data_IF_794833135348
#
_entry.id   IF_794833135348
#
_cell.length_a   1.000
_cell.length_b   1.000
_cell.length_c   1.000
_cell.angle_alpha   90.00
_cell.angle_beta   90.00
_cell.angle_gamma   90.00
#
_symmetry.space_group_name_H-M   'P 1'
#
loop_
_entity.id
_entity.type
_entity.pdbx_description
1 polymer ?
#
# COMPACT_ATOMS: atom_id res chain seq x y z
N UNK A 1 9.42 -1.48 -6.09
CA UNK A 1 8.21 -2.49 -5.96
C UNK A 1 7.33 -2.04 -5.27
N UNK A 2 6.04 -2.56 -5.23
CA UNK A 2 5.18 -1.85 -4.22
C UNK A 2 4.47 -2.59 -2.69
N UNK A 3 3.89 -1.93 -2.30
CA UNK A 3 3.84 -2.83 -0.30
C UNK A 3 3.34 -4.19 -0.56
N UNK A 4 2.17 -4.57 -1.60
CA UNK A 4 1.57 -5.79 -1.49
C UNK A 4 2.48 -7.09 -2.64
N UNK A 5 2.73 -6.63 -2.97
CA UNK A 5 4.29 -7.42 -4.11
C UNK A 5 5.52 -7.56 -2.37
N UNK A 6 6.12 -6.83 -1.69
CA UNK A 6 7.44 -6.71 -1.25
C UNK A 6 6.29 -7.89 0.10
N UNK A 7 5.48 -7.58 0.79
CA UNK A 7 4.87 -8.80 1.33
C UNK A 7 4.70 -10.07 1.36
N UNK A 8 4.22 -10.00 -0.59
CA UNK A 8 4.08 -11.76 -0.69
C UNK A 8 5.40 -12.28 -1.31
N UNK A 9 6.43 -11.39 -1.45
CA UNK A 9 7.84 -12.05 -2.31
C UNK A 9 8.86 -12.73 -0.82
N UNK A 10 8.46 -12.33 0.21
CA UNK A 10 8.79 -13.14 1.06
C UNK A 10 8.14 -13.83 2.84
N UNK A 11 8.60 -14.81 2.74
CA UNK A 11 8.10 -15.55 4.28
C UNK A 11 8.29 -14.65 5.04
N UNK A 12 7.54 -14.38 6.10
CA UNK A 12 7.97 -13.78 7.46
C UNK A 12 7.79 -12.67 7.42
N UNK A 13 7.60 -11.99 5.90
CA UNK A 13 7.40 -10.31 5.62
C UNK A 13 6.69 -9.65 6.30
N UNK A 14 5.19 -10.18 6.42
CA UNK A 14 4.18 -9.76 7.39
C UNK A 14 4.10 -9.55 8.61
N UNK A 15 4.90 -10.95 9.45
CA UNK A 15 5.21 -10.74 10.57
C UNK A 15 6.11 -9.73 11.39
N UNK A 16 7.06 -9.94 10.18
CA UNK A 16 7.81 -8.39 10.93
C UNK A 16 7.47 -7.33 10.44
N UNK A 17 7.03 -6.52 9.91
CA UNK A 17 6.53 -5.50 10.17
C UNK A 17 4.94 -5.15 10.85
N UNK A 18 4.25 -6.45 10.92
CA UNK A 18 3.53 -6.44 12.11
C UNK A 18 3.98 -6.13 13.65
N UNK A 19 5.04 -6.91 14.12
CA UNK A 19 5.87 -6.53 15.08
C UNK A 19 6.11 -5.00 15.02
N UNK A 20 6.82 -4.71 14.11
CA UNK A 20 7.83 -3.21 13.83
C UNK A 20 6.42 -2.33 14.08
N UNK A 21 5.42 -2.29 13.98
CA UNK A 21 4.34 -1.36 14.12
C UNK A 21 3.37 -1.77 14.86
N UNK A 22 3.98 -2.92 15.96
CA UNK A 22 2.54 -3.14 16.81
C UNK A 22 1.15 -3.41 16.35
N UNK A 23 1.09 -4.19 14.96
CA UNK A 23 -0.41 -4.04 14.63
C UNK A 23 -0.19 -5.71 14.65
N UNK A 24 -1.76 -6.07 14.10
CA UNK A 24 -1.71 -7.77 13.99
C UNK A 24 -1.43 -7.86 12.26
N UNK A 25 -0.95 -9.17 12.69
CA UNK A 25 -1.10 -9.53 10.88
C UNK A 25 -1.79 -9.69 9.74
N UNK A 26 -3.41 -9.29 10.15
CA UNK A 26 -4.71 -8.92 9.74
C UNK A 26 -4.48 -7.35 8.94
N UNK A 27 -4.25 -6.93 10.08
CA UNK A 27 -4.22 -5.31 10.17
C UNK A 27 -3.14 -4.45 8.43
N UNK A 28 -1.55 -5.91 9.18
CA UNK A 28 -0.96 -5.21 7.64
C UNK A 28 -1.37 -5.60 6.69
N UNK A 29 -2.13 -6.88 6.30
CA UNK A 29 -2.54 -7.93 5.10
C UNK A 29 -3.51 -6.91 4.82
N UNK A 30 -4.28 -5.74 5.37
CA UNK A 30 -5.19 -4.75 4.85
C UNK A 30 -4.39 -3.79 4.38
N UNK A 31 -3.55 -3.53 3.81
CA UNK A 31 -2.42 -2.79 4.12
C UNK A 31 -1.94 -2.73 2.20
N UNK A 32 -2.51 -4.24 1.41
CA UNK A 32 -2.11 -4.24 0.31
C UNK A 32 -3.37 -2.89 -0.27
N UNK A 33 -4.79 -3.13 0.24
CA UNK A 33 -5.24 -1.67 -0.48
C UNK A 33 -4.82 -0.37 -0.26
N UNK A 34 -3.69 -0.40 0.17
CA UNK A 34 -3.05 1.05 0.80
C UNK A 34 -2.30 1.47 1.86
N UNK A 35 -1.37 1.80 2.29
CA UNK A 35 -0.53 1.65 3.18
C UNK A 35 -1.20 3.59 4.22
N UNK A 36 -1.62 3.21 5.09
CA UNK A 36 -1.85 4.82 5.71
C UNK A 36 -0.97 5.68 5.45
N UNK A 37 -1.26 6.78 5.06
CA UNK A 37 -0.30 8.05 4.93
C UNK A 37 0.95 8.29 5.83
N UNK A 38 0.43 8.68 6.94
CA UNK A 38 1.31 8.35 8.10
C UNK A 38 1.75 7.61 8.43
N UNK A 39 1.80 6.65 7.67
CA UNK A 39 2.83 5.26 8.06
C UNK A 39 4.05 5.33 7.10
N UNK A 40 3.59 5.62 5.79
CA UNK A 40 4.26 5.68 4.51
C UNK A 40 5.70 5.84 4.51
N UNK A 41 6.43 6.69 5.49
CA UNK A 41 7.20 7.04 5.23
C UNK A 41 8.33 5.73 6.76
N UNK A 42 7.98 5.30 7.61
CA UNK A 42 8.21 4.58 7.99
C UNK A 42 8.43 3.09 7.66
N UNK A 43 7.18 2.77 6.65
CA UNK A 43 7.32 1.39 5.85
C UNK A 43 8.49 1.76 4.95
N UNK A 44 8.81 3.07 4.41
CA UNK A 44 9.46 3.23 3.77
C UNK A 44 11.46 2.84 4.53
N UNK A 45 11.39 3.49 5.49
CA UNK A 45 12.56 3.25 6.30
C UNK A 45 13.18 1.56 6.47
N UNK A 46 11.69 0.88 6.86
CA UNK A 46 11.51 -0.67 7.63
C UNK A 46 12.18 -1.29 6.12
N UNK A 47 11.48 -0.81 5.35
CA UNK A 47 12.22 -1.76 4.13
C UNK A 47 13.24 -1.23 3.32
N UNK A 48 13.95 -0.51 3.97
CA UNK A 48 15.36 0.44 3.27
C UNK A 48 15.28 0.74 2.21
N UNK A 49 13.68 1.52 1.91
CA UNK A 49 13.70 1.51 0.54
C UNK A 49 12.89 1.02 -0.45
N UNK A 50 13.25 -0.26 -0.64
CA UNK A 50 12.66 -1.76 -1.37
C UNK A 50 10.94 -1.13 -2.04
N UNK A 51 10.35 -0.54 -1.04
CA UNK A 51 8.75 0.21 -1.34
C UNK A 51 9.06 1.37 -1.28
N UNK A 52 8.93 2.42 -2.07
CA UNK A 52 8.99 3.60 -2.29
C UNK A 52 7.81 4.37 -2.04
N UNK A 53 7.60 5.50 -1.54
CA UNK A 53 6.57 6.60 -0.85
C UNK A 53 5.66 6.49 -2.48
N UNK A 54 6.85 6.46 -3.59
CA UNK A 54 5.58 6.97 -4.47
C UNK A 54 4.93 5.46 -5.35
N UNK A 55 5.14 4.79 -5.05
CA UNK A 55 4.51 3.70 -5.22
C UNK A 55 3.48 2.52 -4.75
N UNK A 56 3.57 3.52 -2.86
CA UNK A 56 2.34 3.83 -1.99
C UNK A 56 1.82 4.08 -2.38
N UNK A 57 1.79 5.33 -2.83
CA UNK A 57 0.92 5.94 -3.54
C UNK A 57 0.37 5.91 -4.70
N UNK A 58 0.93 5.32 -5.06
CA UNK A 58 -0.06 4.57 -6.78
C UNK A 58 -0.65 3.30 -6.25
N UNK A 59 -0.28 2.58 -5.08
CA UNK A 59 -0.91 1.52 -4.75
C UNK A 59 -2.56 1.64 -4.19
N UNK A 60 -2.14 3.09 -3.19
CA UNK A 60 -3.71 3.46 -2.45
C UNK A 60 -4.54 3.88 -3.94
N UNK A 61 -4.30 4.80 -5.11
CA UNK A 61 -4.78 5.29 -5.47
C UNK A 61 -5.49 3.91 -6.99
N UNK A 62 -4.99 3.24 -6.55
CA UNK A 62 -5.14 2.28 -7.46
C UNK A 62 -6.53 1.21 -6.74
N UNK A 63 -6.19 1.15 -5.31
CA UNK A 63 -7.28 0.60 -4.28
C UNK A 63 -8.27 1.27 -4.10
N UNK A 64 -8.72 2.47 -4.34
CA UNK A 64 -9.81 3.23 -4.66
C UNK A 64 -10.70 2.70 -5.49
N UNK A 65 -11.93 2.43 -5.29
CA UNK A 65 -12.54 2.12 -6.35
C UNK A 65 -12.61 3.02 -7.26
N UNK A 66 -12.19 3.07 -8.69
CA UNK A 66 -12.42 3.94 -9.30
C UNK A 66 -13.66 4.28 -9.41
N UNK A 67 -14.42 5.77 -8.78
CA UNK A 67 -15.46 6.43 -9.13
C UNK A 67 -15.53 6.52 -10.77
N UNK A 68 -16.51 6.06 -11.19
CA UNK A 68 -16.71 6.33 -12.64
C UNK A 68 -16.04 7.69 -13.14
N UNK A 69 -15.42 7.45 -14.44
CA UNK A 69 -14.27 8.77 -14.89
C UNK A 69 -15.61 9.15 -15.67
N UNK A 70 -16.43 10.54 -15.12
CA UNK A 70 -17.41 11.03 -15.81
C UNK A 70 -16.56 11.25 -17.58
N UNK A 71 -16.75 10.40 -17.87
CA UNK A 71 -16.60 11.01 -19.72
C UNK A 71 -18.35 10.74 -20.25
N UNK A 72 -18.80 12.33 -19.80
CA UNK A 72 -20.11 12.25 -20.04
C UNK A 72 -19.87 14.37 -20.82
N UNK A 73 -18.47 13.94 -21.99
CA UNK A 73 -18.59 15.18 -23.01
C UNK A 73 -19.95 15.55 -23.64
N UNK A 74 -20.20 16.48 -23.87
CA UNK A 74 -21.29 17.04 -24.24
C UNK A 74 -21.42 16.68 -25.86
N UNK A 75 -22.45 16.69 -26.78
CA UNK A 75 -22.73 16.20 -28.09
C UNK A 75 -24.05 15.53 -28.25
N UNK A 76 -25.34 16.06 -28.56
CA UNK A 76 -25.88 17.18 -29.42
C UNK A 76 -27.13 17.60 -29.10
#
# INVERSE_FOLDING_TARGET
MNFSTWISAGKGRVTAIAQHFERTPGAISQWRSGVPPKLMRQVRDFTGGEVTLEEMLAETELAKPQSPKQKGAANV
#
